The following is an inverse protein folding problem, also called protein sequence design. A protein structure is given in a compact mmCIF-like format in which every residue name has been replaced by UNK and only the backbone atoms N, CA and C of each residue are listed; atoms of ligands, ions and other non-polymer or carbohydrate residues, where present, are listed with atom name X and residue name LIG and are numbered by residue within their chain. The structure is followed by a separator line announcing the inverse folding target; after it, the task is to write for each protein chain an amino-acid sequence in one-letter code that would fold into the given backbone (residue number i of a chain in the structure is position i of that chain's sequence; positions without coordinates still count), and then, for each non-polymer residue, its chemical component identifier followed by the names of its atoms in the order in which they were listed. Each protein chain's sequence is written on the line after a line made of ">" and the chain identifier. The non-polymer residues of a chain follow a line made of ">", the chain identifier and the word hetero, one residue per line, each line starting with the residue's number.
data_IF_735756743921
#
_entry.id   IF_735756743921
#
_cell.length_a   1.000
_cell.length_b   1.000
_cell.length_c   1.000
_cell.angle_alpha   90.00
_cell.angle_beta   90.00
_cell.angle_gamma   90.00
#
_symmetry.space_group_name_H-M   'P 1'
#
loop_
_entity.id
_entity.type
_entity.pdbx_description
1 polymer ?
#
# COMPACT_ATOMS: atom_id res chain seq x y z
N UNK A 1 12.82 8.79 -4.35
CA UNK A 1 11.80 7.97 -5.70
C UNK A 1 11.25 9.52 -5.83
N UNK A 2 11.56 9.46 -7.41
CA UNK A 2 11.11 10.26 -8.32
C UNK A 2 9.70 9.71 -8.95
N UNK A 3 8.56 10.22 -8.23
CA UNK A 3 7.47 9.37 -8.83
C UNK A 3 6.93 11.25 -9.87
N UNK A 4 7.28 11.16 -10.72
CA UNK A 4 6.90 12.30 -11.95
C UNK A 4 5.54 11.92 -12.44
N UNK A 5 4.94 11.05 -12.32
CA UNK A 5 3.51 10.71 -12.39
C UNK A 5 2.56 11.11 -11.67
N UNK A 6 3.06 11.62 -10.17
CA UNK A 6 2.20 12.54 -9.49
C UNK A 6 2.14 13.81 -9.48
N UNK A 7 3.07 14.59 -10.79
CA UNK A 7 2.75 15.64 -11.03
C UNK A 7 1.77 16.48 -11.90
N UNK A 8 1.00 15.78 -12.95
CA UNK A 8 0.34 16.21 -13.46
C UNK A 8 -1.23 16.12 -12.21
N UNK A 9 -1.50 15.17 -11.89
CA UNK A 9 -2.64 15.26 -11.12
C UNK A 9 -2.32 15.96 -9.98
N UNK A 10 -1.13 16.61 -9.05
CA UNK A 10 -0.72 17.55 -8.05
C UNK A 10 -1.23 18.79 -8.82
N UNK A 11 -0.30 19.04 -9.68
CA UNK A 11 -0.65 20.52 -10.58
C UNK A 11 -2.25 20.87 -10.91
N UNK A 12 -2.89 19.80 -10.64
CA UNK A 12 -4.76 20.01 -10.74
C UNK A 12 -5.14 20.27 -9.44
N UNK A 13 -4.61 19.60 -8.60
CA UNK A 13 -4.96 19.79 -7.20
C UNK A 13 -4.96 21.30 -6.63
N UNK A 14 -3.12 21.53 -7.25
CA UNK A 14 -2.95 22.85 -7.03
C UNK A 14 -3.76 24.31 -7.48
N UNK A 15 -4.38 23.99 -8.76
CA UNK A 15 -5.39 24.51 -9.74
C UNK A 15 -6.76 24.43 -8.67
N UNK A 16 -7.12 23.55 -8.58
CA UNK A 16 -8.19 23.33 -7.42
C UNK A 16 -8.11 24.56 -5.95
N UNK A 17 -6.86 24.97 -5.67
CA UNK A 17 -6.56 25.30 -4.27
C UNK A 17 -6.40 24.43 -3.22
N UNK A 18 -5.80 23.53 -3.65
CA UNK A 18 -5.41 22.27 -2.80
C UNK A 18 -3.82 22.57 -2.89
N UNK A 19 -3.19 22.60 -1.56
CA UNK A 19 -1.26 22.39 -1.17
C UNK A 19 -1.75 20.89 -1.32
N UNK A 20 -0.14 20.53 -1.92
CA UNK A 20 0.22 19.28 -1.96
C UNK A 20 1.28 19.12 -1.76
N UNK A 21 1.56 17.80 -0.84
CA UNK A 21 3.01 17.38 0.09
C UNK A 21 3.07 15.54 -0.98
N UNK A 22 3.58 15.63 -1.64
CA UNK A 22 4.82 14.52 -1.82
C UNK A 22 5.50 14.09 -1.06
N UNK A 23 5.19 12.95 -0.74
CA UNK A 23 6.09 11.87 0.45
C UNK A 23 6.75 10.67 0.00
N UNK A 24 7.91 10.43 0.57
CA UNK A 24 8.13 8.99 0.75
C UNK A 24 8.08 8.36 2.18
N UNK A 25 7.33 7.20 1.68
CA UNK A 25 7.14 6.26 3.32
C UNK A 25 8.83 5.08 3.23
N UNK A 26 8.24 4.48 4.42
CA UNK A 26 9.24 3.58 4.84
C UNK A 26 9.45 2.33 3.99
N UNK A 27 8.75 2.03 2.79
CA UNK A 27 8.70 1.08 1.62
C UNK A 27 9.42 1.64 0.47
N UNK A 28 9.58 2.91 0.48
CA UNK A 28 10.55 3.68 -0.62
C UNK A 28 12.00 2.66 -0.90
N UNK A 29 12.32 2.71 -2.46
CA UNK A 29 13.44 2.09 -3.22
C UNK A 29 13.22 0.39 -2.18
N UNK A 30 14.14 -0.32 -3.31
CA UNK A 30 14.02 -2.18 -2.89
C UNK A 30 14.55 -1.67 -1.25
N UNK A 31 15.57 -1.10 -1.14
CA UNK A 31 16.44 -1.44 0.12
C UNK A 31 17.56 0.04 0.44
N UNK A 32 17.09 0.30 1.69
CA UNK A 32 18.61 1.16 2.28
C UNK A 32 18.61 1.05 3.31
N UNK A 33 19.57 1.73 3.80
CA UNK A 33 20.14 1.89 5.14
C UNK A 33 20.30 3.58 5.73
N UNK A 34 19.32 3.36 7.09
CA UNK A 34 19.39 4.80 7.67
C UNK A 34 19.36 4.52 9.11
N UNK A 35 20.19 5.35 10.31
CA UNK A 35 19.69 5.25 11.03
C UNK A 35 19.07 5.12 11.95
N UNK A 36 18.83 4.03 12.92
CA UNK A 36 18.09 4.16 14.04
C UNK A 36 18.37 3.90 15.21
N UNK A 37 17.61 4.42 16.26
CA UNK A 37 17.79 5.00 17.39
C UNK A 37 17.16 6.41 17.64
N UNK A 38 17.11 6.98 18.93
CA UNK A 38 16.52 8.53 19.75
C UNK A 38 17.09 9.52 20.18
N UNK A 39 18.88 8.13 20.73
CA UNK A 39 19.76 8.83 21.61
C UNK A 39 21.24 9.65 21.08
N UNK A 40 21.68 10.55 21.52
CA UNK A 40 22.69 10.92 20.61
C UNK A 40 23.84 10.78 21.48
N UNK A 41 23.76 10.01 22.73
CA UNK A 41 24.38 8.97 23.50
C UNK A 41 24.45 7.51 22.98
N UNK A 42 23.84 7.06 22.11
CA UNK A 42 23.50 5.45 21.57
C UNK A 42 24.80 5.69 20.12
N UNK A 43 25.44 4.43 20.26
CA UNK A 43 25.96 4.39 18.98
C UNK A 43 24.88 3.96 17.95
N UNK A 44 24.68 4.94 16.97
CA UNK A 44 23.40 5.16 16.08
C UNK A 44 23.48 3.53 15.25
N UNK A 45 22.48 2.70 15.37
CA UNK A 45 22.57 1.61 14.50
C UNK A 45 22.24 1.42 13.33
N UNK A 46 22.24 1.09 12.31
CA UNK A 46 21.80 1.40 10.93
C UNK A 46 20.58 0.13 10.77
N UNK A 47 19.88 0.41 10.70
CA UNK A 47 18.29 -0.53 10.30
C UNK A 47 18.37 -0.50 8.76
N UNK A 48 18.15 -1.68 8.11
CA UNK A 48 17.77 -2.03 6.90
C UNK A 48 15.99 -1.84 6.61
N UNK A 49 16.04 -1.04 5.87
CA UNK A 49 14.74 -0.28 4.97
C UNK A 49 14.73 -0.40 3.52
N UNK A 50 13.13 -0.10 3.34
CA UNK A 50 12.57 -0.39 1.85
C UNK A 50 11.50 -1.50 1.33
N UNK A 51 11.69 -1.49 0.36
CA UNK A 51 10.17 -2.47 0.46
C UNK A 51 10.42 -3.81 0.71
N UNK A 52 11.50 -4.22 0.91
CA UNK A 52 11.76 -5.90 0.93
C UNK A 52 11.56 -5.99 2.19
N UNK A 53 12.21 -4.87 3.04
CA UNK A 53 11.90 -5.54 4.56
C UNK A 53 10.69 -4.66 5.47
N UNK A 54 9.54 -4.13 4.56
CA UNK A 54 8.15 -3.20 5.03
C UNK A 54 7.31 -4.44 5.33
N UNK A 55 6.77 -3.95 6.48
CA UNK A 55 6.16 -4.86 7.21
C UNK A 55 4.71 -3.49 6.87
N UNK A 56 3.31 -4.39 5.71
CA UNK A 56 2.82 -3.10 5.77
C UNK A 56 1.77 -2.49 6.85
N UNK A 57 1.60 -3.00 8.05
CA UNK A 57 0.61 -2.18 9.21
C UNK A 57 1.56 -1.12 9.57
N UNK A 58 2.60 -0.81 9.43
CA UNK A 58 3.61 -0.05 10.16
C UNK A 58 3.85 1.33 9.13
N UNK A 59 2.81 1.06 8.37
CA UNK A 59 2.05 2.39 6.71
C UNK A 59 1.45 3.69 8.15
N UNK A 60 1.07 2.88 9.54
CA UNK A 60 0.06 3.71 10.11
C UNK A 60 1.02 4.72 10.66
N UNK A 61 2.71 4.36 10.99
CA UNK A 61 3.53 5.39 11.58
C UNK A 61 3.86 6.52 10.57
N UNK A 62 4.14 6.20 9.09
CA UNK A 62 4.05 6.95 8.75
C UNK A 62 3.18 7.88 8.14
N UNK A 63 2.09 7.39 7.86
CA UNK A 63 0.56 8.19 7.86
C UNK A 63 0.12 9.52 8.95
N UNK A 64 0.29 8.65 9.96
CA UNK A 64 0.50 9.60 11.17
C UNK A 64 1.54 10.79 11.01
N UNK A 65 2.85 10.80 11.46
CA UNK A 65 3.91 11.37 10.52
C UNK A 65 3.71 12.50 9.92
N UNK A 66 2.80 12.25 8.48
CA UNK A 66 2.73 13.13 7.50
C UNK A 66 1.52 13.87 8.10
N UNK A 67 0.52 13.24 8.53
CA UNK A 67 -0.69 14.19 9.44
C UNK A 67 -0.03 14.77 9.76
N UNK A 68 0.40 14.36 11.13
CA UNK A 68 0.99 15.41 12.45
C UNK A 68 1.74 16.21 11.35
N UNK A 69 2.70 16.19 10.53
CA UNK A 69 3.11 17.33 10.04
C UNK A 69 2.29 18.41 9.33
N UNK A 70 1.13 17.97 8.45
CA UNK A 70 0.12 18.69 8.13
C UNK A 70 -0.92 19.84 8.75
N UNK A 71 -0.74 19.04 10.00
CA UNK A 71 -1.71 19.26 11.16
C UNK A 71 -0.43 20.99 11.82
N UNK A 72 0.88 20.46 12.25
CA UNK A 72 1.86 21.70 12.60
C UNK A 72 1.51 22.51 11.51
N UNK A 73 1.69 22.31 10.56
CA UNK A 73 1.50 23.40 9.10
C UNK A 73 0.38 24.05 9.43
N UNK A 74 -0.03 24.01 9.95
CA UNK A 74 -2.03 24.65 9.90
C UNK A 74 -3.21 24.32 9.42
N UNK A 75 -2.71 22.86 8.69
CA UNK A 75 -3.72 22.34 8.11
C UNK A 75 -5.14 21.84 8.48
N UNK A 76 -6.27 21.91 8.07
CA UNK A 76 -7.73 21.06 9.28
C UNK A 76 -8.25 20.51 8.50
N UNK A 77 -7.95 20.62 6.86
CA UNK A 77 -8.52 19.57 6.22
C UNK A 77 -7.36 18.83 5.51
N UNK A 78 -7.66 16.98 5.63
CA UNK A 78 -6.42 16.77 5.30
C UNK A 78 -6.63 15.73 4.67
N UNK A 79 -6.57 15.60 2.61
CA UNK A 79 -6.65 14.40 2.31
C UNK A 79 -5.66 13.35 1.67
N UNK A 80 -5.50 12.35 1.72
CA UNK A 80 -4.57 11.07 1.66
C UNK A 80 -4.49 10.37 -0.11
N UNK A 81 -3.67 10.32 -0.18
CA UNK A 81 -3.85 9.84 -1.56
C UNK A 81 -2.78 8.62 -1.56
N UNK A 82 -2.94 7.40 -2.18
CA UNK A 82 -2.02 6.08 -2.45
C UNK A 82 -2.12 5.45 -3.47
N UNK A 83 -0.86 5.37 -4.66
CA UNK A 83 -1.26 4.17 -5.63
C UNK A 83 -0.25 3.13 -5.32
N UNK A 84 -0.91 2.22 -5.77
CA UNK A 84 -0.40 0.38 -6.13
C UNK A 84 -0.51 -0.09 -4.56
N UNK A 85 0.89 -0.36 -4.08
CA UNK A 85 1.21 -0.68 -2.69
C UNK A 85 0.55 0.11 -1.57
N UNK A 86 0.81 1.65 -2.36
CA UNK A 86 0.26 2.57 -1.32
C UNK A 86 -1.29 3.23 -1.62
N UNK A 87 -1.74 2.59 -2.31
CA UNK A 87 -3.40 2.80 -2.14
C UNK A 87 -3.84 1.46 -1.11
N UNK A 88 -3.65 0.65 -1.17
CA UNK A 88 -3.37 -0.78 -0.35
C UNK A 88 -3.08 -0.01 1.34
N UNK A 89 -2.00 0.62 1.32
CA UNK A 89 -1.95 1.14 3.03
C UNK A 89 -3.20 2.24 3.33
N UNK A 90 -3.31 3.17 1.88
CA UNK A 90 -4.44 4.01 2.40
C UNK A 90 -5.56 3.36 3.21
N UNK A 91 -6.35 2.23 2.52
CA UNK A 91 -7.12 1.77 2.81
C UNK A 91 -7.40 0.92 4.25
N UNK A 92 -5.66 0.33 4.13
CA UNK A 92 -5.56 -0.26 5.45
C UNK A 92 -5.26 0.73 6.69
N UNK A 93 -4.87 1.71 6.56
CA UNK A 93 -4.81 3.14 7.74
C UNK A 93 -6.33 3.20 7.48
N UNK A 94 -7.10 3.83 6.86
CA UNK A 94 -8.65 4.05 7.02
C UNK A 94 -9.19 3.12 8.07
N UNK A 95 -9.08 1.53 7.15
CA UNK A 95 -10.05 0.75 8.12
C UNK A 95 -9.77 0.28 9.46
N UNK A 96 -8.20 0.84 9.78
CA UNK A 96 -7.88 0.21 11.25
C UNK A 96 -7.67 1.24 12.17
N UNK A 97 -7.06 2.38 11.73
CA UNK A 97 -6.67 3.81 12.83
C UNK A 97 -8.28 4.69 12.48
N UNK A 98 -9.12 5.06 11.89
CA UNK A 98 -9.66 5.90 12.02
C UNK A 98 -9.72 7.63 12.11
N UNK A 99 -8.84 7.89 12.00
CA UNK A 99 -7.79 9.05 11.72
C UNK A 99 -9.00 10.02 11.72
N UNK A 100 -9.23 10.81 12.61
CA UNK A 100 -10.73 12.01 12.16
C UNK A 100 -10.31 13.37 11.74
N UNK A 101 -8.88 13.07 11.41
CA UNK A 101 -8.24 14.40 10.95
C UNK A 101 -8.37 14.51 9.13
N UNK A 102 -7.88 13.00 8.69
CA UNK A 102 -8.21 12.68 7.90
C UNK A 102 -10.04 12.90 6.87
N UNK A 103 -9.91 13.56 6.30
CA UNK A 103 -11.14 14.22 5.69
C UNK A 103 -11.71 13.65 4.40
N UNK A 104 -10.70 13.06 3.56
CA UNK A 104 -11.28 12.17 2.43
C UNK A 104 -10.14 11.61 1.97
N UNK A 105 -10.25 10.46 0.96
CA UNK A 105 -8.74 9.69 0.66
C UNK A 105 -9.02 9.47 -0.87
N UNK A 106 -7.83 8.84 -1.44
CA UNK A 106 -7.90 8.30 -2.78
C UNK A 106 -6.94 7.28 -3.06
N UNK A 107 -7.79 5.74 -3.19
CA UNK A 107 -6.60 4.71 -3.44
C UNK A 107 -6.58 4.77 -5.30
N UNK A 108 -5.39 4.73 -5.62
CA UNK A 108 -5.30 4.59 -7.16
C UNK A 108 -4.81 2.85 -7.37
N UNK A 109 -5.41 2.24 -8.10
CA UNK A 109 -4.66 0.85 -8.46
C UNK A 109 -4.33 -0.15 -6.85
N UNK A 110 -4.92 -0.47 -6.42
CA UNK A 110 -4.92 -1.10 -5.08
C UNK A 110 -4.94 -2.80 -5.48
N UNK A 111 -3.71 -3.12 -5.41
CA UNK A 111 -3.45 -4.20 -6.00
C UNK A 111 -4.53 -5.48 -4.53
N UNK A 112 -4.94 -6.51 -4.92
CA UNK A 112 -5.72 -7.23 -3.64
C UNK A 112 -4.75 -8.05 -3.34
N UNK A 113 -4.99 -8.44 -2.24
CA UNK A 113 -3.42 -9.61 -1.87
C UNK A 113 -4.54 -10.08 -1.10
N UNK A 114 -5.14 -11.30 -1.76
CA UNK A 114 -5.84 -12.19 -1.38
C UNK A 114 -5.05 -13.84 -1.80
N UNK A 115 -4.70 -14.45 -0.42
CA UNK A 115 -3.77 -15.64 -0.50
C UNK A 115 -4.45 -16.40 -1.42
N UNK A 116 -5.94 -16.74 -1.30
CA UNK A 116 -6.80 -18.19 -2.45
C UNK A 116 -6.79 -17.62 -3.76
N UNK A 117 -6.47 -16.31 -4.03
CA UNK A 117 -6.67 -15.90 -5.22
C UNK A 117 -5.28 -15.86 -6.03
N UNK A 118 -4.27 -15.55 -5.09
CA UNK A 118 -2.75 -16.02 -5.47
C UNK A 118 -2.30 -17.87 -5.35
N UNK A 119 -2.97 -18.49 -4.71
CA UNK A 119 -2.74 -19.90 -5.31
C UNK A 119 -3.98 -20.35 -6.66
N UNK A 120 -4.76 -20.05 -7.12
CA UNK A 120 -5.38 -20.78 -7.84
C UNK A 120 -5.14 -19.40 -9.40
N UNK A 121 -3.83 -18.57 -8.92
CA UNK A 121 -3.83 -17.85 -10.42
C UNK A 121 -3.31 -18.90 -11.09
N UNK A 122 -2.98 -18.40 -12.49
CA UNK A 122 -2.21 -18.86 -13.56
C UNK A 122 -0.55 -19.15 -13.25
N UNK A 123 0.10 -18.65 -12.36
CA UNK A 123 1.16 -18.48 -11.48
C UNK A 123 0.99 -19.22 -10.53
N UNK A 124 0.08 -19.59 -10.16
CA UNK A 124 -0.06 -20.21 -8.64
C UNK A 124 1.10 -20.87 -7.94
N UNK A 125 1.74 -21.43 -9.07
CA UNK A 125 2.50 -22.89 -8.43
C UNK A 125 3.92 -21.88 -7.96
N UNK A 126 4.25 -21.13 -8.59
CA UNK A 126 5.73 -19.98 -8.50
C UNK A 126 4.94 -18.97 -7.02
N UNK A 127 3.78 -18.89 -7.12
CA UNK A 127 3.74 -17.93 -5.75
C UNK A 127 3.82 -19.91 -4.59
N UNK A 128 3.38 -20.73 -4.85
CA UNK A 128 3.37 -21.85 -3.59
C UNK A 128 4.79 -21.98 -3.37
N UNK A 129 5.66 -22.24 -4.65
CA UNK A 129 7.38 -22.49 -3.93
C UNK A 129 7.73 -21.14 -3.15
N UNK A 130 7.99 -19.81 -3.61
CA UNK A 130 8.09 -18.38 -2.85
C UNK A 130 7.47 -18.64 -1.37
N UNK A 131 5.97 -19.32 -1.04
CA UNK A 131 5.28 -19.12 0.50
C UNK A 131 6.22 -20.33 0.98
N UNK A 132 6.67 -21.63 0.58
CA UNK A 132 6.94 -22.86 0.93
C UNK A 132 8.73 -22.21 1.00
N UNK A 133 9.05 -21.34 1.02
CA UNK A 133 10.29 -21.25 0.88
C UNK A 133 10.84 -19.82 2.13
N UNK A 134 9.44 -18.85 2.34
CA UNK A 134 9.59 -17.99 2.68
C UNK A 134 9.36 -18.90 4.51
N UNK A 135 8.43 -19.50 4.69
CA UNK A 135 7.99 -20.52 5.81
C UNK A 135 9.15 -21.38 6.19
N UNK A 136 10.18 -21.81 5.14
CA UNK A 136 11.12 -22.85 5.48
C UNK A 136 12.61 -21.53 6.15
N UNK A 137 12.37 -20.51 6.19
CA UNK A 137 13.18 -19.62 6.37
C UNK A 137 12.92 -19.20 7.79
N UNK A 138 11.47 -18.90 8.05
CA UNK A 138 10.95 -18.86 9.32
C UNK A 138 11.05 -19.69 10.17
N UNK A 139 10.65 -21.10 9.70
CA UNK A 139 11.31 -22.14 10.27
C UNK A 139 12.67 -22.32 11.14
N UNK A 140 13.48 -21.92 9.78
CA UNK A 140 14.99 -21.91 10.41
C UNK A 140 15.40 -20.97 11.19
N UNK A 141 14.40 -20.08 11.70
CA UNK A 141 14.79 -18.64 12.59
C UNK A 141 15.52 -17.64 11.63
N UNK A 142 15.14 -17.43 10.37
CA UNK A 142 15.85 -16.15 9.64
C UNK A 142 14.86 -15.85 8.87
N UNK A 143 13.91 -15.24 9.89
CA UNK A 143 13.11 -14.45 9.29
C UNK A 143 13.54 -13.29 8.35
N UNK A 144 14.40 -12.97 8.41
CA UNK A 144 15.39 -11.65 7.49
C UNK A 144 15.62 -11.78 6.35
N UNK A 145 15.96 -13.17 6.14
CA UNK A 145 16.25 -14.00 5.05
C UNK A 145 15.51 -13.30 3.58
N UNK A 146 16.69 -13.12 2.52
CA UNK A 146 15.62 -12.66 1.44
C UNK A 146 15.56 -13.53 0.59
N UNK A 147 14.28 -13.44 -0.09
CA UNK A 147 13.93 -14.48 -1.29
C UNK A 147 13.56 -13.48 -2.55
N UNK A 148 13.78 -13.46 -3.50
CA UNK A 148 13.11 -13.38 -4.75
C UNK A 148 11.78 -13.95 -4.94
N UNK A 149 11.02 -13.31 -5.20
CA UNK A 149 9.64 -13.39 -5.92
C UNK A 149 8.85 -13.17 -7.13
N UNK A 150 7.80 -14.24 -7.96
CA UNK A 150 7.64 -13.13 -9.11
C UNK A 150 6.25 -12.93 -9.04
N UNK A 151 5.60 -13.44 -7.86
CA UNK A 151 4.02 -13.23 -7.41
C UNK A 151 3.62 -12.49 -6.51
N UNK A 152 2.88 -11.53 -6.56
CA UNK A 152 1.99 -11.04 -7.44
C UNK A 152 2.64 -10.74 -8.34
N UNK A 153 4.36 -9.85 -7.70
CA UNK A 153 5.08 -9.11 -8.77
C UNK A 153 6.39 -9.54 -8.63
N UNK A 154 7.71 -9.81 -9.17
CA UNK A 154 8.82 -9.24 -9.25
C UNK A 154 9.57 -8.89 -8.07
N UNK A 155 9.90 -8.94 -7.07
CA UNK A 155 10.53 -8.67 -5.77
C UNK A 155 11.20 -9.05 -5.78
N UNK A 156 11.86 -8.06 -4.41
CA UNK A 156 13.19 -8.66 -3.36
C UNK A 156 12.44 -8.60 -2.14
N UNK A 157 12.25 -9.53 -1.08
CA UNK A 157 11.18 -9.72 0.11
C UNK A 157 12.20 -10.49 1.30
N UNK A 158 12.06 -10.11 2.06
CA UNK A 158 12.71 -10.96 3.21
C UNK A 158 11.33 -12.01 3.81
N UNK A 159 11.68 -12.94 4.40
CA UNK A 159 11.12 -14.34 4.38
C UNK A 159 9.15 -13.48 5.28
N UNK A 160 9.45 -12.78 6.58
CA UNK A 160 8.55 -12.08 7.10
C UNK A 160 7.64 -11.40 6.61
N UNK A 161 8.49 -10.13 5.59
CA UNK A 161 7.45 -8.93 4.66
C UNK A 161 6.80 -10.17 4.14
N UNK A 162 7.50 -10.84 3.45
CA UNK A 162 6.59 -11.96 1.89
C UNK A 162 5.49 -12.54 3.05
N UNK A 163 5.49 -13.36 3.92
CA UNK A 163 4.42 -13.95 5.21
C UNK A 163 3.62 -13.02 4.90
N UNK A 164 3.73 -11.96 5.93
CA UNK A 164 2.70 -11.44 6.70
C UNK A 164 2.01 -10.22 5.36
N UNK A 165 2.56 -9.83 4.64
CA UNK A 165 1.98 -9.64 3.21
C UNK A 165 0.82 -10.07 2.04
N UNK A 166 1.54 -11.36 2.21
CA UNK A 166 0.68 -12.00 1.68
C UNK A 166 0.23 -13.48 2.07
N UNK A 167 0.22 -13.79 3.60
CA UNK A 167 -0.33 -14.38 4.05
C UNK A 167 -1.72 -15.51 4.55
N UNK A 168 -2.22 -16.25 4.62
CA UNK A 168 -3.33 -16.82 4.68
C UNK A 168 -4.32 -16.04 5.29
N UNK A 169 -4.18 -14.87 6.63
CA UNK A 169 -5.44 -14.29 6.84
C UNK A 169 -5.82 -12.91 6.17
N UNK A 170 -5.13 -13.13 4.87
CA UNK A 170 -5.57 -11.91 3.53
C UNK A 170 -5.62 -10.67 4.55
N UNK A 171 -4.44 -10.67 5.11
CA UNK A 171 -4.95 -8.81 6.50
C UNK A 171 -4.51 -7.96 5.38
N UNK A 172 -4.50 -7.49 4.65
CA UNK A 172 -4.41 -6.47 3.04
C UNK A 172 -5.36 -6.42 2.24
N UNK A 173 -6.28 -7.56 2.31
CA UNK A 173 -6.58 -7.38 1.10
C UNK A 173 -7.65 -6.32 1.15
N UNK A 174 -7.68 -5.41 0.52
CA UNK A 174 -8.38 -4.25 0.26
C UNK A 174 -9.72 -4.61 0.03
N UNK A 175 -10.50 -5.14 -0.55
CA UNK A 175 -11.97 -5.79 -0.55
C UNK A 175 -12.62 -5.98 0.88
N UNK A 176 -11.54 -6.58 1.67
CA UNK A 176 -12.30 -7.36 2.77
C UNK A 176 -12.21 -6.10 4.20
N UNK A 177 -11.20 -4.95 3.73
CA UNK A 177 -11.20 -3.80 4.27
C UNK A 177 -12.19 -2.83 4.00
N UNK A 178 -12.50 -2.75 2.44
CA UNK A 178 -13.67 -1.85 2.63
C UNK A 178 -14.88 -1.26 3.66
N UNK A 179 -15.21 -2.22 3.87
CA UNK A 179 -16.49 -2.45 5.06
C UNK A 179 -16.27 -1.16 6.50
N UNK A 180 -15.23 -1.05 6.86
CA UNK A 180 -14.25 -0.61 8.04
C UNK A 180 -13.96 0.88 7.88
N UNK A 181 -13.95 1.34 6.21
CA UNK A 181 -13.44 2.52 5.85
C UNK A 181 -14.58 3.58 5.86
N UNK A 182 -14.68 4.56 6.91
CA UNK A 182 -15.43 5.60 7.14
C UNK A 182 -15.49 7.06 6.91
N UNK A 183 -14.28 6.68 6.28
CA UNK A 183 -13.62 8.43 5.48
C UNK A 183 -13.91 8.38 3.92
N UNK A 184 -14.82 9.54 3.24
CA UNK A 184 -15.23 9.39 2.24
C UNK A 184 -13.78 9.36 1.21
N UNK A 185 -14.21 8.20 0.32
CA UNK A 185 -12.99 7.27 -0.67
C UNK A 185 -13.28 7.44 -1.59
N UNK A 186 -12.24 7.56 -2.34
CA UNK A 186 -12.68 7.35 -4.27
C UNK A 186 -11.38 6.48 -4.67
N UNK A 187 -12.09 5.27 -4.89
CA UNK A 187 -10.81 3.81 -5.74
C UNK A 187 -11.04 4.35 -6.92
N UNK A 188 -9.78 4.21 -7.84
CA UNK A 188 -9.50 4.75 -9.57
C UNK A 188 -8.96 3.35 -9.41
N UNK A 189 -9.51 2.63 -10.84
CA UNK A 189 -8.51 1.19 -11.34
C UNK A 189 -8.00 1.89 -13.07
N UNK A 190 -7.11 1.31 -13.91
CA UNK A 190 -6.70 1.94 -15.10
C UNK A 190 -7.92 0.46 -15.70
N UNK A 191 -8.49 0.98 -17.00
CA UNK A 191 -9.01 -0.19 -17.63
C UNK A 191 -8.26 -1.36 -18.34
N UNK A 192 -6.95 -1.22 -18.69
CA UNK A 192 -5.99 -1.95 -18.79
C UNK A 192 -5.35 -2.57 -17.59
N UNK A 193 -5.33 -2.56 -16.97
CA UNK A 193 -4.42 -3.43 -15.55
C UNK A 193 -5.50 -4.99 -16.01
N UNK A 194 -4.67 -5.59 -16.43
CA UNK A 194 -5.03 -7.21 -16.54
C UNK A 194 -4.71 -8.43 -15.54
N UNK A 195 -4.29 -7.78 -14.37
CA UNK A 195 -3.14 -8.84 -13.28
C UNK A 195 -4.73 -9.54 -12.81
N UNK A 196 -4.59 -10.52 -12.56
CA UNK A 196 -5.34 -11.48 -11.90
C UNK A 196 -5.20 -10.63 -10.04
N UNK A 197 -4.49 -10.12 -9.89
CA UNK A 197 -5.25 -9.12 -8.57
C UNK A 197 -6.15 -7.93 -8.37
N UNK A 198 -5.95 -7.48 -9.87
CA UNK A 198 -7.22 -6.05 -10.20
C UNK A 198 -8.75 -6.78 -11.04
N UNK A 199 -8.82 -8.30 -11.47
CA UNK A 199 -10.05 -8.21 -11.68
C UNK A 199 -11.19 -8.36 -10.82
N UNK A 200 -11.17 -8.68 -9.45
CA UNK A 200 -11.93 -8.87 -8.50
C UNK A 200 -12.05 -7.24 -8.40
N UNK A 201 -11.71 -6.27 -8.09
CA UNK A 201 -11.90 -4.71 -8.30
C UNK A 201 -12.61 -4.48 -9.09
N UNK A 202 -11.92 -4.74 -10.74
CA UNK A 202 -12.91 -4.37 -11.81
C UNK A 202 -14.13 -4.56 -11.99
N UNK A 203 -14.97 -6.27 -11.30
CA UNK A 203 -15.76 -6.11 -11.51
C UNK A 203 -16.80 -6.12 -10.29
N UNK A 204 -16.27 -6.01 -9.40
CA UNK A 204 -17.18 -5.32 -7.87
C UNK A 204 -16.97 -4.41 -7.32
N UNK A 205 -15.83 -3.37 -7.87
CA UNK A 205 -15.35 -2.39 -7.20
C UNK A 205 -16.51 -1.26 -7.18
N UNK A 206 -17.25 -0.90 -7.94
CA UNK A 206 -18.28 0.02 -8.54
C UNK A 206 -19.59 -0.36 -6.98
N UNK A 207 -19.79 -1.48 -7.23
CA UNK A 207 -21.09 -1.83 -6.14
C UNK A 207 -20.51 -1.77 -5.21
N UNK A 208 -19.24 -2.20 -4.49
CA UNK A 208 -18.78 -2.23 -3.23
C UNK A 208 -18.57 -0.93 -3.14
N UNK A 209 -18.53 0.01 -3.76
CA UNK A 209 -18.25 1.54 -3.14
C UNK A 209 -19.32 2.49 -2.77
N UNK A 210 -20.55 1.92 -3.62
CA UNK A 210 -21.90 2.68 -3.72
C UNK A 210 -22.72 1.74 -2.09
N UNK A 211 -21.79 1.07 -1.19
CA UNK A 211 -22.55 0.99 0.03
C UNK A 211 -21.51 1.38 1.02
N UNK A 212 -20.42 2.37 0.23
CA UNK A 212 -19.83 2.86 1.20
C UNK A 212 -20.21 4.40 1.67
N UNK A 213 -20.27 5.21 2.83
CA UNK A 213 -20.46 6.74 3.02
C UNK A 213 -19.88 7.45 2.26
N UNK A 214 -19.62 8.12 1.38
CA UNK A 214 -19.14 8.87 0.26
C UNK A 214 -18.21 8.16 -0.32
N UNK A 215 -18.46 6.76 -0.56
CA UNK A 215 -17.75 6.01 -1.70
C UNK A 215 -17.53 6.02 -2.96
N UNK A 216 -16.20 6.58 -3.72
CA UNK A 216 -16.62 6.33 -5.35
C UNK A 216 -15.59 5.36 -5.80
N UNK A 217 -16.13 4.88 -7.08
CA UNK A 217 -14.94 4.12 -7.92
C UNK A 217 -15.11 4.36 -9.20
N UNK A 218 -13.97 4.49 -10.20
CA UNK A 218 -14.01 4.72 -11.37
C UNK A 218 -13.02 4.04 -12.16
N UNK A 219 -13.38 3.41 -12.83
CA UNK A 219 -12.57 2.52 -13.80
C UNK A 219 -12.20 3.73 -15.29
N UNK A 220 -10.55 3.91 -15.60
CA UNK A 220 -10.33 4.63 -16.12
C UNK A 220 -10.08 4.35 -17.78
N UNK A 221 -10.57 4.54 -18.82
CA UNK A 221 -10.49 3.41 -20.19
C UNK A 221 -9.12 3.73 -20.63
N UNK A 222 -8.19 2.84 -20.98
CA UNK A 222 -7.54 3.08 -21.72
C UNK A 222 -6.19 3.20 -20.80
N UNK A 223 -6.32 3.89 -19.48
CA UNK A 223 -5.42 3.69 -18.28
C UNK A 223 -4.72 2.25 -17.90
N UNK A 224 -3.07 2.42 -17.90
CA UNK A 224 -2.63 1.44 -17.33
C UNK A 224 -2.44 1.46 -15.89
N UNK A 225 -1.49 0.13 -15.21
CA UNK A 225 -1.33 0.96 -14.20
C UNK A 225 -0.45 2.07 -13.40
N UNK A 226 0.18 2.92 -14.46
CA UNK A 226 0.48 4.20 -13.85
C UNK A 226 -0.06 5.40 -14.75
N UNK A 227 -1.25 4.88 -15.05
CA UNK A 227 -2.16 6.45 -15.81
C UNK A 227 -2.09 7.18 -16.84
#
# INVERSE_FOLDING_TARGET
>A
YDARMYDKPAARLLGAGCDVLKVNNRGHDLVYSQPVGSSPALKLTRGRMGSAYEIVDDCGHDWNAWIDFAVAAGYRRIGIWGHSLGAVKTIYFLATRHDERVRCAIASSPPRFCHRELLDCEAGESFRASYARANALQAAGEPDGLLSATVPTFNLFTARTYLDKYGEHDRYDCLRLLPDVKTPLLVTLGGDERDAQYAELARSGGTRMQSLPGGAFALIPGANHFY
#
